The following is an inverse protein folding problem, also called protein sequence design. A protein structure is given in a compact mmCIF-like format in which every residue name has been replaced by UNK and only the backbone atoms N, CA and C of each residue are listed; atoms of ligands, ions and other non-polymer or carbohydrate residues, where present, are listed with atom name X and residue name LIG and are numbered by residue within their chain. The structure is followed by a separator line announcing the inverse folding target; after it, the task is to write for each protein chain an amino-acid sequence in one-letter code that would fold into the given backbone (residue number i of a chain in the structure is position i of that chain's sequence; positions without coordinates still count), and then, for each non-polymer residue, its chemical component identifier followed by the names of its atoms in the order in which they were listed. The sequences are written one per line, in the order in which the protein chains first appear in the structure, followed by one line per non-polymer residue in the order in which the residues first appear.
data_IF_538248833754
#
_entry.id   IF_538248833754
#
_cell.length_a   1.000
_cell.length_b   1.000
_cell.length_c   1.000
_cell.angle_alpha   90.00
_cell.angle_beta   90.00
_cell.angle_gamma   90.00
#
_symmetry.space_group_name_H-M   'P 1'
#
loop_
_entity.id
_entity.type
_entity.pdbx_description
1 polymer ?
#
# COMPACT_ATOMS: atom_id res chain seq x y z
N UNK A 1 -61.65 -18.38 6.18
CA UNK A 1 -61.65 -16.65 5.10
C UNK A 1 -61.30 -15.74 6.04
N UNK A 2 -59.70 -15.18 6.11
CA UNK A 2 -59.26 -14.11 6.87
C UNK A 2 -59.55 -13.01 6.17
N UNK A 3 -60.16 -11.93 6.39
CA UNK A 3 -59.76 -10.77 5.88
C UNK A 3 -59.36 -9.93 7.12
N UNK A 4 -58.32 -9.41 7.22
CA UNK A 4 -57.38 -8.06 7.64
C UNK A 4 -56.89 -6.83 7.39
N UNK A 5 -57.66 -5.71 6.98
CA UNK A 5 -57.03 -4.53 7.32
C UNK A 5 -55.30 -4.41 6.90
N UNK A 6 -55.71 -3.76 5.51
CA UNK A 6 -54.64 -2.17 5.74
C UNK A 6 -54.39 -1.59 6.55
N UNK A 7 -52.54 -1.40 6.74
CA UNK A 7 -51.82 -0.24 7.30
C UNK A 7 -50.74 0.34 6.47
N UNK A 8 -50.72 1.36 5.88
CA UNK A 8 -49.58 2.61 5.32
C UNK A 8 -47.86 2.46 6.06
N UNK A 9 -47.04 2.99 5.10
CA UNK A 9 -45.77 3.12 5.16
C UNK A 9 -45.37 3.53 4.25
N UNK A 10 -44.90 4.50 3.73
CA UNK A 10 -44.37 5.34 2.89
C UNK A 10 -43.17 5.02 3.36
N UNK A 11 -42.30 4.16 3.08
CA UNK A 11 -40.91 4.05 2.82
C UNK A 11 -40.00 5.18 1.90
N UNK A 12 -40.41 6.27 2.33
CA UNK A 12 -39.10 7.48 1.72
C UNK A 12 -38.03 6.88 2.34
N UNK A 13 -37.24 6.67 1.95
CA UNK A 13 -35.71 5.97 2.14
C UNK A 13 -34.44 6.56 1.68
N UNK A 14 -34.16 7.32 2.35
CA UNK A 14 -32.34 8.06 2.79
C UNK A 14 -31.73 8.17 1.78
N UNK A 15 -31.75 8.92 0.04
CA UNK A 15 -30.45 9.02 -0.24
C UNK A 15 -29.29 9.37 0.62
N UNK A 16 -28.46 8.16 0.92
CA UNK A 16 -27.05 8.12 1.44
C UNK A 16 -26.39 9.62 1.16
N UNK A 17 -25.73 10.57 1.60
CA UNK A 17 -24.94 11.40 0.83
C UNK A 17 -23.66 10.90 1.58
N UNK A 18 -22.36 10.65 0.34
CA UNK A 18 -21.42 10.15 0.36
C UNK A 18 -20.63 11.37 1.72
N UNK A 19 -20.02 10.83 2.34
CA UNK A 19 -19.45 11.27 3.82
C UNK A 19 -17.84 11.34 2.86
N UNK A 20 -17.96 13.06 2.66
CA UNK A 20 -16.49 13.32 2.45
C UNK A 20 -15.11 12.89 3.46
N UNK A 21 -15.08 11.70 3.15
CA UNK A 21 -13.57 11.65 3.42
C UNK A 21 -12.77 13.13 3.62
N UNK A 22 -12.57 13.23 4.95
CA UNK A 22 -11.35 14.14 4.99
C UNK A 22 -10.27 14.03 4.61
N UNK A 23 -9.19 14.71 3.81
CA UNK A 23 -7.78 14.48 3.49
C UNK A 23 -7.39 13.92 4.79
N UNK A 24 -6.36 12.31 4.95
CA UNK A 24 -5.35 12.40 6.04
C UNK A 24 -4.69 13.23 6.50
N UNK A 25 -4.58 13.73 7.80
CA UNK A 25 -4.03 14.77 8.47
C UNK A 25 -2.53 13.80 8.11
N UNK A 26 -1.64 15.04 8.33
CA UNK A 26 0.14 14.87 8.18
C UNK A 26 0.27 14.06 8.70
N UNK A 27 0.96 12.64 8.32
CA UNK A 27 1.23 11.61 8.89
C UNK A 27 2.33 12.44 10.05
N UNK A 28 2.87 11.98 11.47
CA UNK A 28 4.06 11.91 12.09
C UNK A 28 5.09 12.32 11.28
N UNK A 29 5.66 13.58 12.11
CA UNK A 29 7.05 13.53 11.85
C UNK A 29 7.76 12.27 12.25
N UNK A 30 8.75 11.96 10.89
CA UNK A 30 9.66 10.79 10.63
C UNK A 30 10.68 10.59 12.26
N UNK A 31 10.64 9.91 12.31
CA UNK A 31 11.96 9.42 13.14
C UNK A 31 13.31 10.14 13.01
N UNK A 32 13.42 9.78 14.64
CA UNK A 32 14.81 11.01 14.83
C UNK A 32 16.13 10.51 14.28
N UNK A 33 16.13 8.97 13.26
CA UNK A 33 16.91 8.64 12.90
C UNK A 33 17.50 8.40 11.78
N UNK A 34 17.65 9.82 11.22
CA UNK A 34 17.83 9.92 9.59
C UNK A 34 19.71 10.09 9.39
N UNK A 35 20.29 9.19 9.55
CA UNK A 35 21.64 8.68 8.97
C UNK A 35 21.81 10.21 7.74
N UNK A 36 22.24 11.52 7.82
CA UNK A 36 22.38 12.76 6.61
C UNK A 36 22.03 12.01 5.40
N UNK A 37 20.87 11.28 4.23
CA UNK A 37 21.31 11.04 3.30
C UNK A 37 21.11 12.57 2.56
N UNK A 38 22.32 12.81 1.36
CA UNK A 38 22.58 14.48 0.89
C UNK A 38 21.00 15.15 0.74
N UNK A 39 20.94 16.55 0.70
CA UNK A 39 19.51 16.85 0.74
C UNK A 39 19.12 17.44 -1.22
N UNK A 40 18.21 16.26 -1.38
CA UNK A 40 17.71 16.65 -2.78
C UNK A 40 17.46 18.10 -2.88
N UNK A 41 17.65 18.51 -4.31
CA UNK A 41 16.94 19.73 -4.25
C UNK A 41 15.69 20.05 -3.69
N UNK A 42 15.35 21.52 -3.11
CA UNK A 42 13.89 21.48 -2.55
C UNK A 42 12.86 21.16 -3.98
N UNK A 43 12.03 20.74 -3.51
CA UNK A 43 10.88 20.68 -4.73
C UNK A 43 11.04 19.14 -5.89
N UNK A 44 12.59 18.74 -5.21
CA UNK A 44 12.69 17.19 -5.99
C UNK A 44 11.78 16.21 -4.85
N UNK A 45 11.04 15.89 -6.14
CA UNK A 45 10.41 14.24 -5.59
C UNK A 45 11.12 13.06 -5.22
N UNK A 46 11.51 12.50 -4.45
CA UNK A 46 12.52 11.28 -4.44
C UNK A 46 11.43 10.07 -4.09
N UNK A 47 11.28 9.19 -5.28
CA UNK A 47 10.27 7.87 -4.94
C UNK A 47 11.07 6.86 -4.52
N UNK A 48 10.78 6.05 -3.50
CA UNK A 48 11.30 4.38 -3.03
C UNK A 48 10.36 4.11 -4.08
N UNK A 49 10.97 3.46 -5.40
CA UNK A 49 10.51 2.72 -6.19
C UNK A 49 10.27 1.15 -5.49
N UNK A 50 9.40 0.73 -5.69
CA UNK A 50 9.09 -0.83 -4.69
C UNK A 50 9.50 -0.76 -3.14
N UNK A 51 9.46 0.39 -2.51
CA UNK A 51 10.38 0.89 -1.75
C UNK A 51 11.81 1.12 -1.66
N UNK A 52 12.37 0.16 -1.01
CA UNK A 52 14.01 0.46 -1.29
C UNK A 52 14.51 -1.17 -1.66
N UNK A 53 13.63 -1.73 -3.05
CA UNK A 53 13.90 -2.84 -3.59
C UNK A 53 15.25 -3.37 -4.17
N UNK A 54 16.47 -2.48 -4.05
CA UNK A 54 17.89 -3.01 -4.05
C UNK A 54 18.43 -2.75 -2.90
N UNK A 55 17.39 -3.00 -1.70
CA UNK A 55 18.11 -3.16 -0.21
C UNK A 55 17.42 -4.62 0.68
N UNK A 56 16.24 -4.67 0.33
CA UNK A 56 15.30 -5.15 0.85
C UNK A 56 14.02 -5.51 -0.43
N UNK A 57 13.57 -6.72 0.34
CA UNK A 57 12.55 -7.36 -0.80
C UNK A 57 11.47 -6.29 -1.47
N UNK A 58 11.32 -6.15 -2.80
CA UNK A 58 10.36 -5.11 -3.13
C UNK A 58 8.90 -5.29 -2.59
N UNK A 59 8.13 -4.06 -2.43
CA UNK A 59 6.44 -4.13 -2.14
C UNK A 59 6.65 -4.68 -0.97
N UNK A 60 7.62 -4.92 0.31
CA UNK A 60 7.45 -5.57 1.47
C UNK A 60 7.55 -3.93 2.43
N UNK A 61 7.31 -4.24 4.06
CA UNK A 61 7.14 -3.37 4.77
C UNK A 61 8.64 -3.30 4.99
N UNK A 62 9.54 -4.41 5.37
CA UNK A 62 10.90 -4.11 5.05
C UNK A 62 11.63 -2.41 4.02
N UNK A 63 11.21 -3.31 3.02
CA UNK A 63 11.81 -2.16 1.97
C UNK A 63 11.25 -1.05 2.27
N UNK A 64 9.83 -0.58 2.49
CA UNK A 64 9.37 0.75 2.67
C UNK A 64 9.91 1.38 4.17
N UNK A 65 9.62 0.72 5.29
CA UNK A 65 11.05 1.34 6.05
C UNK A 65 12.37 1.52 5.70
N UNK A 66 13.22 0.71 5.29
CA UNK A 66 14.19 1.17 4.56
C UNK A 66 14.35 2.17 3.85
N UNK A 67 12.88 2.35 2.88
CA UNK A 67 13.08 3.58 2.12
C UNK A 67 12.94 5.41 2.70
N UNK A 68 11.83 4.99 4.03
CA UNK A 68 12.21 5.84 4.48
C UNK A 68 13.38 6.06 5.80
N UNK A 69 14.08 5.49 5.52
CA UNK A 69 14.68 6.06 6.46
C UNK A 69 15.94 6.70 5.52
N UNK A 70 15.93 6.17 4.34
CA UNK A 70 16.75 6.88 3.44
C UNK A 70 16.68 8.42 3.33
N UNK A 71 15.13 8.96 3.44
CA UNK A 71 14.77 9.97 3.68
C UNK A 71 14.36 10.17 1.93
N UNK A 72 12.85 9.26 1.46
CA UNK A 72 12.50 9.45 0.19
C UNK A 72 11.43 10.33 0.99
N UNK A 73 10.78 10.95 -0.55
CA UNK A 73 9.47 12.19 0.07
C UNK A 73 8.43 11.04 -0.25
N UNK A 74 8.33 9.97 -1.14
CA UNK A 74 6.77 9.63 -1.97
C UNK A 74 7.46 7.69 -1.58
N UNK A 75 6.85 7.18 -1.00
CA UNK A 75 6.93 5.64 -1.59
C UNK A 75 6.01 4.57 -2.71
N UNK A 76 6.33 4.50 -3.69
CA UNK A 76 5.90 3.71 -4.98
C UNK A 76 5.60 2.26 -4.55
N UNK A 77 4.22 2.25 -5.02
CA UNK A 77 4.24 0.35 -4.58
C UNK A 77 3.10 0.19 -5.96
N UNK A 78 2.80 -0.89 -6.34
CA UNK A 78 2.21 -1.74 -7.32
C UNK A 78 0.92 -2.70 -6.96
N UNK A 79 -0.06 -2.24 -7.46
CA UNK A 79 -1.21 -2.74 -7.41
C UNK A 79 -2.13 -4.05 -8.20
N UNK A 80 -2.27 -4.94 -7.62
CA UNK A 80 -3.50 -5.98 -8.51
C UNK A 80 -4.81 -6.18 -7.34
N UNK A 81 -5.74 -6.72 -8.00
CA UNK A 81 -6.90 -7.02 -7.72
C UNK A 81 -7.51 -8.42 -7.56
N UNK A 82 -7.21 -9.32 -6.50
CA UNK A 82 -6.68 -10.79 -6.23
C UNK A 82 -8.27 -10.98 -6.84
N UNK A 83 -9.08 -12.16 -7.10
CA UNK A 83 -10.26 -13.11 -7.19
C UNK A 83 -11.15 -12.82 -6.22
N UNK A 84 -11.03 -12.38 -4.86
CA UNK A 84 -11.90 -12.54 -3.60
C UNK A 84 -12.31 -10.58 -4.04
N UNK A 85 -11.42 -10.33 -4.77
CA UNK A 85 -11.97 -8.56 -5.03
C UNK A 85 -10.96 -7.50 -3.61
N UNK A 86 -9.69 -7.89 -3.07
CA UNK A 86 -8.89 -7.30 -2.20
C UNK A 86 -7.63 -6.99 -2.93
N UNK A 87 -7.17 -5.82 -2.63
CA UNK A 87 -5.87 -5.37 -3.23
C UNK A 87 -5.17 -5.82 -2.94
N UNK A 88 -3.71 -6.15 -3.41
CA UNK A 88 -2.55 -6.95 -3.42
C UNK A 88 -1.44 -6.21 -3.63
N UNK A 89 -0.37 -5.81 -2.71
CA UNK A 89 0.71 -5.27 -3.38
C UNK A 89 1.71 -6.48 -4.23
N UNK A 90 1.58 -6.11 -5.62
CA UNK A 90 2.56 -7.17 -6.42
C UNK A 90 3.07 -6.59 -7.89
N UNK A 91 3.66 -6.70 -8.26
CA UNK A 91 4.30 -6.13 -9.42
C UNK A 91 4.44 -7.15 -10.92
N UNK A 92 4.71 -8.54 -10.70
CA UNK A 92 4.44 -9.01 -11.96
C UNK A 92 3.34 -8.99 -12.42
N UNK A 93 2.83 -9.74 -13.74
CA UNK A 93 1.75 -10.10 -14.06
C UNK A 93 1.50 -11.83 -13.68
N UNK A 94 2.21 -12.29 -12.86
CA UNK A 94 2.05 -13.99 -12.41
C UNK A 94 3.02 -13.57 -11.35
N UNK A 95 2.56 -14.89 -10.36
CA UNK A 95 3.48 -15.39 -8.80
C UNK A 95 4.42 -16.34 -9.07
N UNK A 96 5.66 -15.79 -9.07
CA UNK A 96 6.65 -17.04 -9.89
C UNK A 96 7.00 -17.55 -7.99
N UNK A 97 7.13 -18.80 -7.99
CA UNK A 97 7.23 -19.52 -6.75
C UNK A 97 9.15 -18.73 -6.37
N UNK A 98 9.85 -18.72 -6.96
CA UNK A 98 11.17 -17.65 -6.84
C UNK A 98 10.92 -16.39 -5.83
N UNK A 99 9.86 -15.83 -6.10
CA UNK A 99 9.40 -14.99 -4.95
C UNK A 99 9.40 -14.80 -4.06
N UNK A 100 8.24 -15.91 -3.80
CA UNK A 100 7.40 -16.80 -2.79
C UNK A 100 8.29 -17.32 -1.52
N UNK A 101 8.89 -16.70 -0.51
CA UNK A 101 9.69 -17.77 -0.03
C UNK A 101 8.73 -17.90 1.69
N UNK A 102 9.01 -19.18 2.36
CA UNK A 102 8.08 -18.93 3.31
C UNK A 102 8.75 -18.78 4.53
N UNK A 103 10.30 -18.65 4.31
CA UNK A 103 11.19 -18.23 5.44
C UNK A 103 11.61 -16.83 5.22
N UNK A 104 10.88 -15.78 6.09
CA UNK A 104 10.99 -14.29 5.98
C UNK A 104 12.67 -14.14 6.39
N UNK A 105 13.49 -15.08 7.01
CA UNK A 105 14.94 -15.29 7.44
C UNK A 105 15.58 -15.78 6.78
N UNK A 106 15.19 -16.53 5.19
CA UNK A 106 16.36 -17.38 4.68
C UNK A 106 17.87 -16.10 4.20
N UNK A 107 18.49 -16.11 4.48
CA UNK A 107 19.12 -15.19 4.39
C UNK A 107 20.30 -15.24 2.63
N UNK A 108 20.08 -16.15 2.03
CA UNK A 108 19.71 -16.51 0.73
C UNK A 108 19.41 -15.20 -0.12
N UNK A 109 20.08 -14.17 -0.81
CA UNK A 109 20.06 -12.86 -0.91
C UNK A 109 18.77 -13.78 -2.48
N UNK A 110 17.53 -12.82 -2.54
CA UNK A 110 17.00 -12.67 -3.50
C UNK A 110 17.95 -12.72 -4.34
N UNK A 111 17.61 -13.56 -5.91
CA UNK A 111 17.68 -13.10 -6.90
C UNK A 111 17.76 -11.61 -6.99
N UNK A 112 18.51 -11.23 -8.37
CA UNK A 112 18.15 -9.79 -9.03
C UNK A 112 17.54 -9.71 -9.42
N UNK A 113 16.12 -8.92 -9.66
CA UNK A 113 15.38 -8.29 -10.10
C UNK A 113 15.41 -8.50 -11.13
N UNK A 114 14.61 -9.07 -12.44
CA UNK A 114 14.62 -9.10 -13.30
C UNK A 114 14.23 -7.62 -14.26
N UNK A 115 13.53 -7.02 -13.31
CA UNK A 115 13.95 -5.54 -13.89
C UNK A 115 14.92 -4.48 -13.40
N UNK A 116 15.94 -4.77 -12.85
CA UNK A 116 17.65 -4.23 -12.58
C UNK A 116 18.06 -4.12 -13.72
#
# INVERSE_FOLDING_TARGET
MLFATLALVLLTGCVATPAAVAPPTAAPAASDNAAAVTPFPAGFDVEGHRGARGLAPENTLPAFETALDLGVTTLELDLHLSADGELVIWHDDAVPAEKCRLDPMAATPLPPDPDD
#
